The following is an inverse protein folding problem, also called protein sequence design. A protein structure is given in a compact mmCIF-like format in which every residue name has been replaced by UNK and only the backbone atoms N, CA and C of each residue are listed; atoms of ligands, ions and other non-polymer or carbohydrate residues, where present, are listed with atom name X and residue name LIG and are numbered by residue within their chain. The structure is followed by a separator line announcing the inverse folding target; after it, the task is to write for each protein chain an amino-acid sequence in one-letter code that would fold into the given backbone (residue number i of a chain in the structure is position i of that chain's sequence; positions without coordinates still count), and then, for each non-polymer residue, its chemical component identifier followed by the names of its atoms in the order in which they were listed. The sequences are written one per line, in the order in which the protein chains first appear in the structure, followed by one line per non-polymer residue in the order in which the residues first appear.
data_IF_657975394695
#
_entry.id   IF_657975394695
#
_cell.length_a   1.000
_cell.length_b   1.000
_cell.length_c   1.000
_cell.angle_alpha   90.00
_cell.angle_beta   90.00
_cell.angle_gamma   90.00
#
_symmetry.space_group_name_H-M   'P 1'
#
loop_
_entity.id
_entity.type
_entity.pdbx_description
1 polymer ?
#
# COMPACT_ATOMS: atom_id res chain seq x y z
N UNK A 1 -7.37 16.83 -12.46
CA UNK A 1 -7.99 15.53 -13.21
C UNK A 1 -7.48 14.75 -12.39
N UNK A 2 -8.76 13.61 -12.17
CA UNK A 2 -7.72 12.36 -11.74
C UNK A 2 -7.48 11.42 -12.52
N UNK A 3 -6.53 10.74 -12.71
CA UNK A 3 -6.02 9.56 -13.75
C UNK A 3 -5.64 8.00 -13.15
N UNK A 4 -7.28 7.12 -13.27
CA UNK A 4 -6.97 6.07 -12.76
C UNK A 4 -5.54 5.25 -13.32
N UNK A 5 -5.24 5.27 -14.21
CA UNK A 5 -3.84 4.33 -14.55
C UNK A 5 -3.12 4.61 -14.23
N UNK A 6 -2.62 6.05 -13.72
CA UNK A 6 -1.82 7.38 -13.54
C UNK A 6 -1.41 6.41 -11.70
N UNK A 7 -2.67 6.68 -11.11
CA UNK A 7 -2.31 6.32 -9.43
C UNK A 7 -2.64 4.95 -9.43
N UNK A 8 -2.97 3.65 -10.44
CA UNK A 8 -2.41 2.48 -10.22
C UNK A 8 -1.21 2.78 -10.49
N UNK A 9 -0.54 3.10 -11.46
CA UNK A 9 0.89 3.08 -11.88
C UNK A 9 2.14 3.03 -10.69
N UNK A 10 1.63 4.31 -9.80
CA UNK A 10 2.16 4.99 -8.94
C UNK A 10 2.17 3.68 -7.31
N UNK A 11 0.81 3.21 -7.38
CA UNK A 11 0.38 2.20 -6.46
C UNK A 11 1.22 0.83 -7.00
N UNK A 12 1.42 0.51 -7.66
CA UNK A 12 2.45 -0.32 -8.40
C UNK A 12 3.78 0.26 -7.95
N UNK A 13 4.13 1.06 -8.33
CA UNK A 13 5.52 1.40 -7.71
C UNK A 13 5.95 2.04 -6.44
N UNK A 14 5.15 2.09 -5.34
CA UNK A 14 4.93 1.87 -4.11
C UNK A 14 4.87 0.55 -3.89
N UNK A 15 4.57 -0.35 -3.95
CA UNK A 15 4.59 -1.67 -4.02
C UNK A 15 6.05 -2.05 -3.82
N UNK A 16 6.26 -2.04 -5.30
CA UNK A 16 8.05 -2.31 -5.59
C UNK A 16 9.34 -2.25 -4.90
N UNK A 17 8.73 -0.95 -4.18
CA UNK A 17 10.04 -0.58 -2.61
C UNK A 17 9.52 -1.57 -1.63
N UNK A 18 8.81 -2.17 -1.83
CA UNK A 18 8.67 -3.23 -0.59
C UNK A 18 8.24 -4.80 -0.73
N UNK A 19 9.27 -4.98 -1.46
CA UNK A 19 8.55 -6.45 -2.42
C UNK A 19 7.58 -7.59 -1.95
N UNK A 20 8.25 -7.90 -0.13
CA UNK A 20 7.63 -8.83 0.04
C UNK A 20 6.27 -8.38 1.21
N UNK A 21 5.79 -7.21 0.65
CA UNK A 21 4.77 -6.81 1.33
C UNK A 21 2.79 -6.93 0.49
N UNK A 22 2.22 -6.84 0.33
CA UNK A 22 1.10 -7.47 0.14
C UNK A 22 -0.16 -6.01 -0.54
N UNK A 23 0.65 -4.88 0.76
CA UNK A 23 -0.09 -3.37 0.36
C UNK A 23 1.22 -2.58 0.55
N UNK A 24 0.87 -1.34 0.05
CA UNK A 24 1.68 0.09 0.66
C UNK A 24 0.75 1.24 0.67
N UNK A 25 0.67 1.87 1.12
CA UNK A 25 -0.40 3.05 1.51
C UNK A 25 0.73 4.52 2.11
N UNK A 26 1.03 5.63 1.03
CA UNK A 26 1.37 6.50 1.29
C UNK A 26 0.70 7.65 1.96
N UNK A 27 1.46 7.79 2.84
CA UNK A 27 1.37 9.19 3.61
C UNK A 27 1.92 10.53 3.80
N UNK A 28 2.11 11.63 3.92
CA UNK A 28 3.03 12.79 4.22
C UNK A 28 3.75 13.13 3.64
N UNK A 29 3.71 13.71 2.49
CA UNK A 29 4.28 13.63 1.04
C UNK A 29 5.27 12.19 0.54
N UNK A 30 4.82 11.16 0.78
CA UNK A 30 5.79 10.00 0.92
C UNK A 30 6.88 9.81 1.95
N UNK A 31 6.65 10.94 2.97
CA UNK A 31 7.74 10.00 4.63
C UNK A 31 6.65 8.88 5.77
N UNK A 32 6.02 8.68 5.35
CA UNK A 32 5.29 7.73 5.92
C UNK A 32 4.46 7.02 5.11
N UNK A 33 4.67 5.63 5.23
CA UNK A 33 3.96 4.92 4.77
C UNK A 33 3.48 3.34 6.02
N UNK A 34 2.39 2.81 5.20
CA UNK A 34 1.57 1.67 5.76
C UNK A 34 2.00 0.39 5.04
N UNK A 35 2.48 -0.27 5.40
CA UNK A 35 2.65 -1.77 4.56
C UNK A 35 2.31 -2.71 5.03
N UNK A 36 1.70 -3.47 4.26
CA UNK A 36 0.86 -4.83 4.89
C UNK A 36 1.82 -5.84 4.53
N UNK A 37 2.01 -7.19 5.65
CA UNK A 37 3.04 -8.13 5.81
C UNK A 37 2.25 -9.17 6.40
N UNK A 38 2.39 -10.58 5.66
CA UNK A 38 1.63 -11.74 6.08
C UNK A 38 2.83 -12.07 7.40
N UNK A 39 2.48 -12.57 8.21
CA UNK A 39 3.69 -12.97 9.38
C UNK A 39 3.51 -14.48 9.25
N UNK A 40 5.08 -14.80 8.57
CA UNK A 40 5.38 -15.76 8.41
C UNK A 40 6.04 -16.72 9.53
N UNK A 41 6.53 -17.92 9.46
CA UNK A 41 7.31 -18.67 10.20
C UNK A 41 8.84 -18.28 9.94
N UNK A 42 9.76 -18.19 11.41
CA UNK A 42 11.08 -17.23 11.14
C UNK A 42 10.99 -15.90 11.41
N UNK A 43 9.65 -15.18 11.65
CA UNK A 43 9.79 -13.85 12.00
C UNK A 43 9.55 -13.83 13.56
N UNK A 44 10.19 -13.54 14.34
CA UNK A 44 10.99 -13.34 15.53
C UNK A 44 10.26 -11.90 16.45
N UNK A 45 8.91 -11.91 16.11
CA UNK A 45 7.60 -11.18 16.24
C UNK A 45 6.10 -12.05 16.85
N UNK A 46 6.59 -13.44 16.47
CA UNK A 46 5.16 -14.48 16.71
C UNK A 46 5.75 -14.55 18.46
N UNK A 47 4.55 -14.75 18.70
CA UNK A 47 4.11 -14.78 20.29
C UNK A 47 4.81 -13.87 21.44
N UNK A 48 5.03 -12.64 20.60
CA UNK A 48 5.52 -11.34 21.53
C UNK A 48 4.30 -10.23 21.09
N UNK A 49 4.18 -9.80 22.45
CA UNK A 49 3.13 -8.52 22.44
C UNK A 49 3.79 -7.10 22.22
N UNK A 50 2.74 -6.23 21.17
CA UNK A 50 3.47 -5.24 20.70
C UNK A 50 4.78 -4.32 21.67
N UNK A 51 3.94 -4.09 22.72
CA UNK A 51 5.07 -3.83 23.72
C UNK A 51 6.58 -4.10 23.70
N UNK A 52 6.65 -5.46 23.45
CA UNK A 52 7.66 -6.33 23.37
C UNK A 52 8.48 -6.22 22.05
N UNK A 53 8.06 -5.94 21.10
CA UNK A 53 8.78 -5.89 19.72
C UNK A 53 9.38 -4.51 19.99
N UNK A 54 10.87 -4.61 19.99
CA UNK A 54 11.81 -3.81 20.07
C UNK A 54 12.57 -3.68 18.82
N UNK A 55 12.14 -3.59 17.33
CA UNK A 55 13.17 -4.37 16.88
C UNK A 55 13.47 -3.55 15.91
N UNK A 56 13.50 -2.79 15.89
CA UNK A 56 13.87 -1.14 14.64
C UNK A 56 14.57 0.36 15.80
N UNK A 57 15.51 0.75 15.20
CA UNK A 57 16.01 1.71 15.50
C UNK A 57 15.13 2.94 15.61
N UNK A 58 14.89 3.37 14.71
CA UNK A 58 13.49 4.25 14.37
C UNK A 58 12.16 3.32 15.01
N UNK A 59 11.14 4.18 15.70
CA UNK A 59 9.61 3.90 15.98
C UNK A 59 9.17 3.11 14.99
N UNK A 60 8.46 1.47 14.90
CA UNK A 60 7.31 2.08 14.00
C UNK A 60 6.41 1.35 14.91
N UNK A 61 4.79 1.02 14.28
CA UNK A 61 3.66 0.84 15.38
C UNK A 61 2.92 0.15 13.84
N UNK A 62 2.54 -1.69 14.65
CA UNK A 62 1.59 -1.85 13.93
C UNK A 62 0.10 -1.49 14.43
N UNK A 63 -0.45 -1.15 13.19
CA UNK A 63 -1.95 -0.67 13.31
C UNK A 63 -3.15 -0.92 13.34
N UNK A 64 -3.00 -2.29 12.28
CA UNK A 64 -3.90 -3.12 11.95
C UNK A 64 -3.62 -4.55 11.84
N UNK A 65 -4.51 -5.47 12.22
CA UNK A 65 -3.93 -6.77 12.52
C UNK A 65 -5.43 -8.13 12.17
N UNK A 66 -4.89 -8.24 10.65
CA UNK A 66 -6.27 -9.38 10.73
C UNK A 66 -6.12 -11.00 11.13
N UNK A 67 -6.73 -11.57 11.59
CA UNK A 67 -6.65 -13.00 12.00
C UNK A 67 -7.92 -13.39 11.89
N UNK A 68 -7.69 -14.64 11.16
CA UNK A 68 -9.25 -15.54 10.83
C UNK A 68 -10.06 -14.54 10.11
N UNK A 69 -10.41 -13.61 9.45
CA UNK A 69 -11.22 -12.67 9.39
C UNK A 69 -11.41 -11.45 10.25
N UNK A 70 -11.05 -11.65 11.02
CA UNK A 70 -11.41 -11.18 12.38
C UNK A 70 -10.21 -9.73 12.32
N UNK A 71 -10.90 -8.40 12.34
CA UNK A 71 -9.92 -7.01 12.44
C UNK A 71 -9.48 -6.69 13.69
N UNK A 72 -8.44 -6.30 14.06
CA UNK A 72 -7.59 -5.39 15.23
C UNK A 72 -7.05 -4.15 14.88
N UNK A 73 -7.37 -3.45 15.81
CA UNK A 73 -6.96 -2.09 15.77
C UNK A 73 -5.92 -2.16 17.38
N UNK A 74 -4.96 -2.86 17.13
CA UNK A 74 -3.85 -3.53 18.38
C UNK A 74 -3.82 -2.51 19.43
N UNK A 75 -3.98 -2.64 20.72
CA UNK A 75 -3.00 -2.17 22.05
C UNK A 75 -1.55 -2.80 21.99
N UNK A 76 -0.86 -2.36 23.06
CA UNK A 76 0.74 -2.78 23.35
C UNK A 76 0.63 -3.74 24.03
N UNK A 77 -0.67 -4.58 24.11
CA UNK A 77 -0.86 -5.82 24.98
C UNK A 77 -1.17 -7.03 23.91
N UNK A 78 -1.53 -6.75 22.94
CA UNK A 78 -2.07 -7.50 21.42
C UNK A 78 -0.62 -8.40 21.47
N UNK A 79 -0.97 -9.68 21.23
CA UNK A 79 -0.11 -10.90 20.88
C UNK A 79 0.16 -11.00 19.68
N UNK A 80 1.06 -11.01 18.85
CA UNK A 80 1.44 -11.20 17.47
C UNK A 80 0.95 -12.84 17.30
N UNK A 81 0.69 -13.56 16.46
CA UNK A 81 0.41 -14.78 15.79
C UNK A 81 0.77 -14.95 14.65
N UNK A 82 1.49 -16.65 14.43
CA UNK A 82 1.46 -16.77 13.16
C UNK A 82 0.53 -17.63 12.03
N UNK A 83 0.52 -16.55 10.93
CA UNK A 83 -0.72 -16.33 9.67
C UNK A 83 -1.14 -15.06 10.19
N UNK A 84 -1.32 -14.45 11.15
CA UNK A 84 -1.38 -12.73 11.14
C UNK A 84 -1.21 -12.06 9.76
N UNK A 85 -2.11 -11.24 9.35
CA UNK A 85 -1.91 -10.23 8.41
C UNK A 85 -1.36 -9.16 9.13
N UNK A 86 -0.21 -8.23 8.79
CA UNK A 86 -0.01 -7.12 9.99
C UNK A 86 0.25 -5.78 8.99
N UNK A 87 -0.39 -4.55 9.79
CA UNK A 87 -0.63 -3.41 8.98
C UNK A 87 0.59 -2.74 9.72
N UNK A 88 2.04 -2.29 9.04
CA UNK A 88 2.92 -1.75 9.84
C UNK A 88 3.25 -0.32 9.29
N UNK A 89 3.08 0.82 10.18
CA UNK A 89 3.42 2.12 9.99
C UNK A 89 4.70 2.67 10.52
N UNK A 90 5.74 3.32 9.24
CA UNK A 90 6.69 3.99 9.74
C UNK A 90 7.61 4.58 8.70
N UNK A 91 8.56 4.97 9.05
CA UNK A 91 9.22 5.69 7.29
C UNK A 91 10.05 4.51 6.74
N UNK A 92 10.27 4.89 5.94
CA UNK A 92 11.41 4.27 5.02
C UNK A 92 12.13 3.45 5.57
N UNK A 93 13.07 3.83 5.94
CA UNK A 93 14.07 3.59 6.21
C UNK A 93 13.88 2.47 8.25
N UNK A 94 12.65 2.70 8.65
CA UNK A 94 12.48 1.83 9.72
C UNK A 94 11.79 0.97 9.16
N UNK A 95 10.89 0.90 8.25
CA UNK A 95 10.20 -0.25 7.47
C UNK A 95 11.20 -1.36 6.91
N UNK A 96 12.46 -0.71 6.43
CA UNK A 96 13.47 -0.96 5.48
C UNK A 96 13.99 -2.52 6.82
N UNK A 97 14.30 -1.58 7.88
CA UNK A 97 15.13 -2.57 8.82
C UNK A 97 14.09 -3.27 9.86
N UNK A 98 12.65 -3.24 9.70
CA UNK A 98 11.70 -4.17 10.05
C UNK A 98 12.05 -5.08 9.14
N UNK A 99 11.69 -5.04 7.81
CA UNK A 99 11.73 -6.23 7.18
C UNK A 99 13.06 -7.22 6.72
N UNK A 100 13.74 -6.47 7.41
CA UNK A 100 15.97 -7.29 7.34
C UNK A 100 15.54 -7.98 8.83
N UNK A 101 14.96 -7.20 9.82
CA UNK A 101 14.99 -8.14 10.88
C UNK A 101 14.27 -9.10 11.52
N UNK A 102 12.60 -9.35 10.73
CA UNK A 102 11.92 -10.01 10.29
C UNK A 102 12.12 -11.16 9.16
N UNK A 103 13.44 -11.07 9.06
CA UNK A 103 13.62 -12.47 7.89
C UNK A 103 12.79 -12.13 6.68
N UNK A 104 12.13 -10.88 6.26
CA UNK A 104 11.22 -11.10 5.03
C UNK A 104 12.49 -10.87 3.86
N UNK A 105 11.70 -10.89 2.76
CA UNK A 105 13.08 -10.94 1.29
C UNK A 105 13.32 -9.76 1.15
N UNK A 106 14.45 -9.47 1.33
CA UNK A 106 15.26 -8.05 1.03
C UNK A 106 15.81 -7.68 -0.28
N UNK A 107 15.03 -8.55 -1.73
CA UNK A 107 15.52 -8.68 -2.66
C UNK A 107 14.77 -7.40 -3.78
N UNK A 108 16.15 -6.86 -4.05
CA UNK A 108 15.79 -5.07 -4.69
C UNK A 108 15.17 -5.37 -6.16
N UNK A 109 14.27 -5.35 -6.33
CA UNK A 109 13.28 -5.40 -7.93
C UNK A 109 13.84 -3.84 -8.84
N UNK A 110 14.67 -4.60 -9.86
CA UNK A 110 15.41 -4.51 -10.72
C UNK A 110 15.36 -4.68 -12.18
N UNK A 111 14.04 -6.06 -12.45
CA UNK A 111 13.91 -6.26 -13.72
C UNK A 111 12.23 -6.89 -13.84
N UNK A 112 11.60 -5.60 -13.99
CA UNK A 112 10.19 -5.79 -13.86
C UNK A 112 9.69 -6.49 -15.20
N UNK A 113 8.11 -7.16 -15.46
CA UNK A 113 7.61 -7.64 -16.88
C UNK A 113 6.77 -7.38 -16.08
N UNK A 114 5.97 -6.35 -17.66
CA UNK A 114 4.60 -6.25 -17.83
C UNK A 114 3.55 -6.69 -18.72
N UNK A 115 2.86 -7.33 -18.21
CA UNK A 115 2.22 -7.98 -19.37
C UNK A 115 0.58 -7.31 -19.55
N UNK A 116 0.48 -6.44 -20.71
CA UNK A 116 -0.37 -5.83 -21.33
C UNK A 116 0.19 -4.32 -21.24
N UNK A 117 0.16 -3.60 -22.84
CA UNK A 117 1.06 -2.34 -23.01
C UNK A 117 -0.14 -1.14 -22.43
N UNK A 118 -1.54 -1.32 -22.36
CA UNK A 118 -2.32 -0.11 -21.88
C UNK A 118 -1.95 0.85 -21.43
N UNK A 119 -3.21 1.77 -20.94
CA UNK A 119 -2.40 3.33 -20.65
C UNK A 119 -1.75 3.15 -19.11
N UNK A 120 -1.67 2.28 -17.96
CA UNK A 120 -1.41 1.76 -17.16
C UNK A 120 -0.04 1.17 -16.99
N UNK A 121 0.23 0.60 -17.89
CA UNK A 121 2.13 0.58 -18.65
C UNK A 121 2.54 1.56 -18.98
N UNK A 122 2.33 2.51 -19.28
CA UNK A 122 2.80 3.03 -20.06
C UNK A 122 3.12 4.02 -18.96
N UNK A 123 2.20 5.04 -18.22
CA UNK A 123 2.43 5.53 -16.93
C UNK A 123 3.65 4.36 -15.91
N UNK A 124 3.67 3.54 -15.42
CA UNK A 124 4.48 2.50 -14.87
C UNK A 124 5.22 2.52 -15.57
N UNK A 125 5.73 2.29 -16.90
CA UNK A 125 7.35 2.64 -17.52
C UNK A 125 7.74 3.89 -17.57
N UNK A 126 7.33 4.86 -17.43
CA UNK A 126 7.70 6.39 -16.96
C UNK A 126 7.99 6.19 -15.58
N UNK A 127 7.24 5.71 -14.65
CA UNK A 127 7.81 5.69 -13.12
C UNK A 127 9.48 4.70 -13.05
N UNK A 128 9.30 3.59 -13.47
CA UNK A 128 9.97 2.70 -13.51
C UNK A 128 11.42 3.31 -14.22
N UNK A 129 11.19 3.72 -15.76
CA UNK A 129 12.47 4.46 -16.22
C UNK A 129 13.33 5.67 -15.70
N UNK A 130 12.36 6.45 -14.78
CA UNK A 130 13.15 7.78 -13.64
C UNK A 130 13.61 7.04 -12.68
N UNK A 131 13.65 5.92 -11.94
CA UNK A 131 14.18 4.96 -10.99
C UNK A 131 15.09 4.16 -11.23
N UNK A 132 15.54 4.27 -12.46
CA UNK A 132 16.56 3.66 -13.34
C UNK A 132 16.42 1.93 -13.84
N UNK A 133 15.08 1.44 -12.86
CA UNK A 133 14.80 -0.13 -13.08
C UNK A 133 14.14 -0.10 -14.36
N UNK A 134 14.84 -1.26 -14.91
CA UNK A 134 15.14 -1.79 -16.23
C UNK A 134 13.37 -2.86 -16.16
N UNK A 135 12.88 -2.86 -17.52
CA UNK A 135 11.12 -3.39 -17.63
C UNK A 135 11.40 -3.81 -19.29
N UNK A 136 10.21 -4.78 -19.21
CA UNK A 136 10.31 -5.22 -20.43
C UNK A 136 8.34 -5.91 -20.59
N UNK A 137 8.01 -4.79 -21.57
CA UNK A 137 6.45 -5.02 -21.80
C UNK A 137 6.18 -6.08 -23.03
N UNK A 138 5.20 -6.44 -22.49
CA UNK A 138 4.56 -7.69 -23.82
C UNK A 138 3.22 -7.30 -23.97
N UNK A 139 2.79 -6.67 -25.51
CA UNK A 139 2.01 -6.08 -25.92
C UNK A 139 1.33 -7.02 -27.54
N UNK A 140 -0.17 -6.99 -27.23
CA UNK A 140 -0.66 -8.07 -28.05
C UNK A 140 -0.86 -6.97 -29.65
N UNK A 141 -0.93 -5.71 -29.12
CA UNK A 141 -1.78 -4.78 -30.47
C UNK A 141 0.11 -4.27 -30.82
N UNK A 142 0.12 -4.43 -32.26
CA UNK A 142 1.50 -3.91 -32.91
C UNK A 142 1.61 -2.77 -32.53
N UNK A 143 0.62 -1.97 -33.24
CA UNK A 143 1.04 -0.34 -33.17
C UNK A 143 0.96 0.56 -32.09
N UNK A 144 0.67 -0.32 -30.54
CA UNK A 144 0.75 0.10 -29.43
C UNK A 144 1.87 -0.39 -29.08
N UNK A 145 2.40 -1.51 -29.56
CA UNK A 145 3.75 -2.45 -29.00
C UNK A 145 4.77 -1.08 -29.63
N UNK A 146 4.65 -0.57 -31.02
CA UNK A 146 5.20 0.56 -31.69
C UNK A 146 5.69 1.65 -30.90
N UNK A 147 4.88 2.45 -30.38
CA UNK A 147 4.29 3.71 -29.43
C UNK A 147 4.96 3.07 -28.55
N UNK A 148 5.26 1.97 -27.84
CA UNK A 148 6.00 2.05 -26.33
C UNK A 148 7.20 1.73 -26.80
N UNK A 149 7.76 0.98 -27.78
CA UNK A 149 9.11 1.03 -28.47
C UNK A 149 9.87 2.83 -28.35
N UNK A 150 9.02 3.11 -29.31
CA UNK A 150 9.11 4.88 -29.53
C UNK A 150 9.56 5.22 -27.82
N UNK A 151 8.53 5.59 -27.21
CA UNK A 151 8.18 6.28 -25.79
C UNK A 151 9.48 5.65 -24.89
N UNK A 152 9.48 4.26 -24.70
CA UNK A 152 11.00 3.96 -23.56
C UNK A 152 12.11 3.14 -24.53
N UNK A 153 12.79 3.78 -24.66
CA UNK A 153 14.05 3.61 -25.63
C UNK A 153 14.89 2.42 -24.80
N UNK A 154 15.01 2.45 -23.43
CA UNK A 154 15.46 2.07 -23.06
C UNK A 154 14.75 0.35 -22.46
N UNK A 155 14.27 0.79 -22.82
CA UNK A 155 12.75 -0.57 -22.83
C UNK A 155 12.87 -1.83 -23.90
N UNK A 156 12.91 -2.89 -23.35
CA UNK A 156 12.29 -4.15 -23.72
C UNK A 156 10.46 -4.10 -24.54
N UNK A 157 10.82 -3.62 -25.34
CA UNK A 157 9.49 -4.19 -25.77
C UNK A 157 8.96 -5.75 -26.68
N UNK A 158 8.10 -5.93 -26.50
CA UNK A 158 7.59 -7.73 -27.27
C UNK A 158 6.27 -7.17 -27.85
N UNK A 159 6.12 -7.62 -28.92
CA UNK A 159 5.10 -7.49 -29.96
C UNK A 159 4.71 -9.02 -29.48
N UNK A 160 3.28 -9.35 -29.06
CA UNK A 160 3.19 -10.84 -28.80
C UNK A 160 1.77 -11.20 -27.70
N UNK A 161 1.08 -12.16 -27.96
CA UNK A 161 -0.05 -12.03 -27.33
C UNK A 161 1.14 -12.89 -25.37
N UNK A 162 0.87 -11.91 -24.42
CA UNK A 162 1.30 -11.77 -23.59
C UNK A 162 0.65 -13.52 -22.18
N UNK A 163 -0.62 -14.10 -23.08
CA UNK A 163 -1.61 -15.13 -22.78
C UNK A 163 -0.41 -16.41 -22.57
N UNK A 164 0.10 -16.47 -23.73
CA UNK A 164 1.06 -17.86 -24.10
C UNK A 164 1.66 -17.98 -23.71
N UNK A 165 1.73 -19.26 -22.67
CA UNK A 165 2.85 -19.49 -21.62
C UNK A 165 3.89 -19.78 -22.67
N UNK A 166 3.89 -20.35 -23.27
CA UNK A 166 5.21 -20.78 -24.17
C UNK A 166 6.26 -19.19 -24.63
N UNK A 167 5.63 -18.23 -24.81
CA UNK A 167 6.15 -16.82 -25.14
C UNK A 167 6.06 -16.34 -24.02
N UNK A 168 5.95 -16.41 -22.40
CA UNK A 168 6.72 -15.87 -21.69
C UNK A 168 7.86 -16.88 -21.03
N UNK A 169 7.69 -17.71 -21.25
CA UNK A 169 8.80 -19.06 -21.00
C UNK A 169 10.21 -18.41 -21.76
N UNK A 170 10.28 -18.34 -23.52
CA UNK A 170 10.69 -17.94 -24.43
C UNK A 170 11.82 -16.44 -23.47
N UNK A 171 10.39 -15.86 -23.01
CA UNK A 171 11.02 -14.44 -22.19
C UNK A 171 11.59 -14.51 -20.92
N UNK A 172 12.04 -15.74 -20.20
CA UNK A 172 12.72 -15.84 -19.07
C UNK A 172 11.52 -15.15 -17.87
N UNK A 173 9.98 -15.17 -18.31
CA UNK A 173 9.27 -15.12 -16.65
C UNK A 173 10.06 -15.09 -15.67
N UNK A 174 10.89 -16.36 -15.36
CA UNK A 174 11.36 -16.83 -13.68
C UNK A 174 12.42 -15.77 -13.82
N UNK A 175 13.18 -15.68 -14.34
CA UNK A 175 14.86 -14.51 -14.49
C UNK A 175 14.12 -13.27 -14.24
N UNK A 176 12.52 -12.54 -14.06
CA UNK A 176 12.04 -11.17 -13.37
C UNK A 176 11.78 -11.19 -11.71
N UNK A 177 12.82 -10.02 -11.53
CA UNK A 177 11.79 -9.87 -9.99
C UNK A 177 10.73 -9.49 -9.75
N UNK A 178 9.79 -8.88 -10.34
CA UNK A 178 8.58 -9.07 -10.57
C UNK A 178 7.84 -9.34 -12.11
N UNK A 179 6.36 -9.42 -11.59
CA UNK A 179 5.65 -9.42 -12.88
C UNK A 179 4.26 -8.46 -13.02
N UNK A 180 4.09 -8.04 -13.86
CA UNK A 180 2.50 -6.98 -13.58
C UNK A 180 1.86 -7.61 -14.74
N UNK A 181 0.55 -8.24 -14.09
CA UNK A 181 -0.70 -8.54 -14.96
C UNK A 181 -1.27 -7.60 -15.27
N UNK A 182 -1.19 -6.50 -16.56
CA UNK A 182 -2.08 -5.36 -16.75
C UNK A 182 -3.12 -5.68 -17.75
N UNK A 183 -3.59 -6.31 -18.19
CA UNK A 183 -4.24 -6.50 -19.31
C UNK A 183 -5.58 -6.33 -19.20
N UNK A 184 -6.39 -5.85 -19.89
CA UNK A 184 -8.06 -5.44 -19.68
C UNK A 184 -8.64 -6.63 -19.24
N UNK A 185 -8.52 -7.94 -19.31
CA UNK A 185 -8.83 -8.96 -18.96
C UNK A 185 -8.52 -9.27 -17.49
N UNK A 186 -9.89 -9.23 -16.63
CA UNK A 186 -8.86 -9.65 -14.93
C UNK A 186 -8.85 -11.35 -14.99
N UNK A 187 -9.58 -11.69 -15.51
CA UNK A 187 -9.49 -13.19 -16.00
C UNK A 187 -8.24 -13.87 -16.21
N UNK A 188 -7.72 -13.02 -17.31
CA UNK A 188 -6.36 -13.81 -17.61
C UNK A 188 -4.76 -12.60 -16.88
N UNK A 189 -5.78 -11.56 -15.95
CA UNK A 189 -4.57 -11.09 -15.16
C UNK A 189 -4.10 -11.94 -14.35
N UNK A 190 -5.33 -12.76 -13.38
CA UNK A 190 -5.23 -13.64 -12.30
C UNK A 190 -4.58 -15.32 -12.88
N UNK A 191 -4.91 -15.68 -14.18
CA UNK A 191 -4.45 -16.77 -14.36
C UNK A 191 -2.50 -16.64 -14.52
N UNK A 192 -2.52 -15.43 -15.34
CA UNK A 192 -1.07 -14.75 -15.56
C UNK A 192 0.15 -15.06 -14.17
N UNK A 193 -0.99 -14.06 -13.53
CA UNK A 193 -0.02 -14.02 -11.83
C UNK A 193 0.31 -15.37 -10.89
N UNK A 194 -0.78 -16.21 -11.36
CA UNK A 194 -0.95 -17.59 -10.69
C UNK A 194 0.28 -18.19 -11.56
N UNK A 195 0.66 -18.15 -13.23
CA UNK A 195 0.99 -18.90 -14.01
C UNK A 195 3.18 -18.27 -13.23
N UNK A 196 2.97 -16.97 -12.97
CA UNK A 196 4.09 -16.16 -12.41
C UNK A 196 5.04 -16.68 -11.74
N UNK A 197 3.89 -16.71 -10.62
CA UNK A 197 4.06 -17.59 -9.29
C UNK A 197 4.49 -19.07 -9.17
N UNK A 198 3.89 -20.33 -10.03
CA UNK A 198 4.15 -21.38 -10.64
C UNK A 198 5.68 -21.28 -10.92
N UNK A 199 6.12 -19.99 -11.74
CA UNK A 199 7.09 -20.24 -12.22
C UNK A 199 8.50 -19.78 -11.33
N UNK A 200 8.24 -19.44 -9.97
CA UNK A 200 8.92 -18.82 -9.12
C UNK A 200 9.59 -17.00 -8.92
N UNK A 201 8.57 -16.45 -9.82
CA UNK A 201 8.70 -14.90 -9.44
C UNK A 201 8.24 -14.41 -8.44
N UNK A 202 9.01 -13.43 -7.89
CA UNK A 202 9.71 -13.45 -6.27
C UNK A 202 7.90 -12.92 -5.81
N UNK A 203 7.68 -11.41 -7.19
CA UNK A 203 6.72 -10.87 -6.84
C UNK A 203 5.64 -10.51 -7.74
N UNK A 204 4.40 -10.96 -7.45
CA UNK A 204 3.41 -10.77 -8.51
C UNK A 204 2.06 -9.64 -8.46
N UNK A 205 2.29 -8.97 -9.61
CA UNK A 205 1.07 -7.79 -8.90
C UNK A 205 -0.31 -7.81 -9.83
N UNK A 206 -1.17 -8.44 -9.57
CA UNK A 206 -2.54 -8.49 -10.44
C UNK A 206 -3.52 -7.65 -10.83
N UNK A 207 -3.70 -6.54 -11.76
CA UNK A 207 -4.93 -5.68 -12.03
C UNK A 207 -5.98 -6.30 -11.86
N UNK A 208 -6.98 -6.33 -11.46
CA UNK A 208 -8.37 -7.06 -11.07
C UNK A 208 -9.59 -5.12 -10.47
N UNK A 209 -9.93 -5.21 -11.82
CA UNK A 209 -11.02 -3.68 -12.30
C UNK A 209 -11.82 -3.98 -11.46
N UNK A 210 -12.47 -5.30 -11.69
CA UNK A 210 -14.06 -5.82 -11.15
C UNK A 210 -14.25 -6.35 -9.37
N UNK A 211 -15.10 -5.57 -9.23
CA UNK A 211 -15.02 -6.03 -7.95
C UNK A 211 -15.85 -7.46 -7.35
N UNK A 212 -16.53 -7.77 -8.47
CA UNK A 212 -16.70 -9.70 -8.31
C UNK A 212 -16.24 -10.47 -8.23
N UNK A 213 -14.72 -10.39 -8.81
CA UNK A 213 -13.76 -11.07 -8.91
C UNK A 213 -12.34 -10.93 -7.37
N UNK A 214 -12.48 -10.01 -6.49
CA UNK A 214 -12.10 -10.03 -5.55
C UNK A 214 -12.18 -11.29 -4.44
N UNK A 215 -13.24 -11.27 -4.34
CA UNK A 215 -13.68 -12.61 -3.28
C UNK A 215 -12.58 -14.02 -4.17
N UNK A 216 -12.75 -14.32 -5.28
CA UNK A 216 -12.09 -15.01 -6.16
C UNK A 216 -10.83 -15.25 -6.14
N UNK A 217 -10.08 -13.85 -6.40
CA UNK A 217 -8.89 -13.29 -5.90
C UNK A 217 -8.57 -13.83 -4.46
N UNK A 218 -9.07 -13.64 -3.08
CA UNK A 218 -8.50 -13.50 -2.38
C UNK A 218 -8.31 -14.70 -1.58
N UNK A 219 -9.18 -15.99 -2.43
CA UNK A 219 -9.34 -17.35 -1.82
C UNK A 219 -7.85 -17.98 -2.70
N UNK A 220 -7.48 -17.24 -4.33
CA UNK A 220 -6.78 -18.19 -4.78
C UNK A 220 -5.30 -17.06 -4.11
N UNK A 221 -4.78 -16.92 -3.23
CA UNK A 221 -3.73 -16.16 -2.38
C UNK A 221 -2.82 -15.37 -3.21
N UNK A 222 -3.67 -14.28 -3.98
CA UNK A 222 -3.01 -13.63 -5.06
C UNK A 222 -1.64 -12.40 -4.40
N UNK A 223 -0.46 -12.27 -4.44
CA UNK A 223 0.35 -11.51 -3.92
C UNK A 223 0.31 -10.24 -3.66
N UNK A 224 -0.45 -9.74 -4.80
CA UNK A 224 -0.48 -8.01 -4.61
C UNK A 224 -2.01 -8.33 -6.02
N UNK A 225 -2.85 -7.69 -5.32
CA UNK A 225 -4.11 -6.88 -6.17
C UNK A 225 -3.92 -5.55 -6.11
N UNK A 226 -4.11 -4.84 -7.26
CA UNK A 226 -4.24 -3.77 -7.53
C UNK A 226 -5.47 -3.04 -8.45
N UNK A 227 -6.73 -2.71 -7.76
CA UNK A 227 -7.63 -2.29 -8.07
C UNK A 227 -7.69 -0.98 -8.13
N UNK A 228 -7.88 -0.61 -9.61
CA UNK A 228 -8.20 0.86 -10.09
C UNK A 228 -9.19 1.21 -9.72
N UNK A 229 -10.68 0.82 -9.67
CA UNK A 229 -11.72 1.62 -9.09
C UNK A 229 -11.85 2.17 -7.65
N UNK A 230 -11.03 1.41 -6.76
CA UNK A 230 -10.97 1.27 -5.94
C UNK A 230 -9.90 2.63 -5.34
N UNK A 231 -9.03 2.76 -6.15
CA UNK A 231 -8.09 4.26 -6.09
C UNK A 231 -8.75 5.16 -6.10
N UNK A 232 -9.66 5.17 -7.00
CA UNK A 232 -10.51 6.23 -8.02
C UNK A 232 -11.47 6.73 -6.96
N UNK A 233 -11.87 5.64 -6.49
CA UNK A 233 -13.20 6.19 -5.24
C UNK A 233 -12.52 6.42 -4.36
N UNK A 234 -11.78 6.07 -3.84
CA UNK A 234 -10.45 6.71 -2.57
C UNK A 234 -10.35 8.21 -2.94
N UNK A 235 -9.89 8.28 -4.24
CA UNK A 235 -9.44 10.01 -4.57
C UNK A 235 -11.02 10.79 -4.57
N UNK A 236 -11.84 10.31 -5.17
CA UNK A 236 -13.10 11.47 -4.88
C UNK A 236 -13.62 11.45 -3.53
N UNK A 237 -13.63 10.06 -2.40
CA UNK A 237 -13.78 10.54 -1.50
C UNK A 237 -13.09 11.14 -0.11
N UNK A 238 -11.55 11.54 -0.37
CA UNK A 238 -10.92 12.05 -0.54
C UNK A 238 -11.36 13.58 -0.34
N UNK A 239 -11.26 13.68 -2.11
CA UNK A 239 -11.94 15.76 -2.07
C UNK A 239 -12.92 16.01 -1.73
N UNK A 240 -14.25 14.83 -1.81
CA UNK A 240 -15.42 15.51 -1.12
C UNK A 240 -15.30 15.95 0.48
N UNK A 241 -14.37 14.74 1.23
CA UNK A 241 -14.23 15.08 2.42
C UNK A 241 -13.55 16.44 2.90
N UNK A 242 -12.77 16.65 1.26
CA UNK A 242 -12.03 17.52 2.22
C UNK A 242 -12.47 19.53 1.68
N UNK A 243 -13.37 19.17 0.81
CA UNK A 243 -14.23 20.55 0.59
C UNK A 243 -15.06 20.92 1.36
N UNK A 244 -16.00 19.78 2.10
CA UNK A 244 -17.05 20.49 3.21
C UNK A 244 -17.00 20.36 4.00
N UNK A 245 -15.68 20.88 4.88
CA UNK A 245 -14.50 21.23 5.97
C UNK A 245 -13.84 22.20 5.70
N UNK A 246 -14.86 23.90 5.54
CA UNK A 246 -13.71 25.08 5.62
C UNK A 246 -13.15 25.28 6.63
N UNK A 247 -14.01 25.11 7.88
CA UNK A 247 -13.96 25.91 9.42
C UNK A 247 -13.00 25.07 10.42
N UNK A 248 -13.28 23.72 9.90
CA UNK A 248 -12.41 22.33 10.88
C UNK A 248 -11.66 21.92 10.23
N UNK A 249 -10.77 21.02 11.53
CA UNK A 249 -9.71 19.71 11.13
C UNK A 249 -9.67 19.30 9.30
N UNK A 250 -9.63 19.58 8.03
CA UNK A 250 -9.69 18.96 7.32
C UNK A 250 -8.94 17.16 6.85
N UNK A 251 -9.50 16.47 6.05
CA UNK A 251 -8.98 15.23 6.01
C UNK A 251 -8.08 15.66 4.35
N UNK A 252 -6.49 15.79 4.75
CA UNK A 252 -5.55 15.53 3.18
C UNK A 252 -5.51 14.74 2.99
N UNK A 253 -5.56 12.93 3.49
CA UNK A 253 -5.48 12.06 2.85
C UNK A 253 -6.08 10.78 3.80
N UNK A 254 -6.47 10.31 2.51
CA UNK A 254 -7.43 9.06 3.05
C UNK A 254 -7.46 7.47 2.29
N UNK A 255 -6.76 6.33 2.87
CA UNK A 255 -7.20 5.00 2.39
C UNK A 255 -7.51 3.96 3.28
N UNK A 256 -8.17 3.52 2.36
CA UNK A 256 -9.26 2.01 3.11
C UNK A 256 -8.46 1.04 3.07
N UNK A 257 -8.38 0.58 4.60
CA UNK A 257 -7.76 -0.53 4.42
C UNK A 257 -8.38 -2.19 4.85
N UNK A 258 -7.79 -3.22 5.00
CA UNK A 258 -8.72 -4.17 5.21
C UNK A 258 -10.20 -4.26 4.78
N UNK A 259 -10.70 -4.54 3.53
CA UNK A 259 -11.64 -4.76 2.92
C UNK A 259 -12.98 -3.15 3.13
N UNK A 260 -12.05 -1.91 3.53
CA UNK A 260 -12.82 -0.71 3.44
C UNK A 260 -13.35 -0.55 5.13
N UNK A 261 -13.28 -1.82 5.79
CA UNK A 261 -13.20 -2.05 7.24
C UNK A 261 -12.51 -1.04 8.19
N UNK A 262 -11.06 -0.85 7.82
CA UNK A 262 -10.29 0.58 8.08
C UNK A 262 -10.30 1.46 7.67
N UNK A 263 -10.32 2.70 8.30
CA UNK A 263 -9.44 3.79 7.77
C UNK A 263 -8.49 4.26 8.01
N UNK A 264 -7.34 4.45 7.34
CA UNK A 264 -6.13 5.29 7.39
C UNK A 264 -6.41 6.75 7.02
N UNK A 265 -6.62 7.64 7.70
CA UNK A 265 -6.92 8.86 7.47
C UNK A 265 -6.06 10.08 8.47
N UNK A 266 -5.95 11.19 7.02
CA UNK A 266 -4.45 12.55 7.59
C UNK A 266 -5.58 13.02 7.29
N UNK A 267 -5.14 13.70 8.67
CA UNK A 267 -6.18 15.53 8.93
C UNK A 267 -4.81 16.36 9.17
N UNK A 268 -5.66 17.37 8.65
CA UNK A 268 -4.52 18.66 9.33
C UNK A 268 -5.24 19.41 10.19
N UNK A 269 -4.60 19.44 11.26
CA UNK A 269 -5.27 20.03 12.39
C UNK A 269 -5.34 21.91 12.59
N UNK A 270 -6.85 22.25 12.98
CA UNK A 270 -7.11 23.32 12.82
C UNK A 270 -6.66 24.12 13.91
N UNK A 271 -6.99 25.30 14.06
CA UNK A 271 -7.11 26.22 15.69
C UNK A 271 -8.39 26.16 16.40
N UNK A 272 -9.43 25.76 16.07
CA UNK A 272 -10.29 24.82 16.84
C UNK A 272 -10.66 23.65 17.36
N UNK A 273 -9.74 22.90 17.14
CA UNK A 273 -9.51 21.44 17.56
C UNK A 273 -9.73 21.45 19.17
N UNK A 274 -10.84 21.06 19.25
CA UNK A 274 -10.76 20.67 21.33
C UNK A 274 -9.63 19.98 21.41
N UNK A 275 -8.75 19.30 20.81
CA UNK A 275 -7.23 18.00 20.98
C UNK A 275 -6.53 18.98 21.41
N UNK A 276 -5.91 20.23 21.27
CA UNK A 276 -4.97 20.84 21.18
C UNK A 276 -4.07 21.00 22.71
N UNK A 277 -3.35 20.49 23.07
CA UNK A 277 -2.42 20.35 23.77
C UNK A 277 -3.20 19.73 25.00
N UNK A 278 -4.11 19.25 24.75
CA UNK A 278 -4.52 17.87 26.01
C UNK A 278 -3.66 16.36 25.57
N UNK A 279 -2.84 16.19 26.23
CA UNK A 279 -1.98 14.91 26.09
C UNK A 279 -2.48 13.72 25.50
N UNK A 280 -2.14 12.70 24.76
CA UNK A 280 -3.18 11.85 23.87
C UNK A 280 -3.87 10.64 25.08
N UNK A 281 -2.86 10.51 26.22
CA UNK A 281 -3.44 9.73 27.09
C UNK A 281 -4.95 10.02 28.16
N UNK A 282 -5.13 11.64 27.73
CA UNK A 282 -5.90 12.43 28.75
C UNK A 282 -7.45 12.39 27.32
N UNK A 283 -6.92 12.45 26.23
CA UNK A 283 -8.00 12.53 25.37
C UNK A 283 -9.23 10.89 25.79
N UNK A 284 -9.91 11.81 25.85
CA UNK A 284 -11.69 11.14 25.55
C UNK A 284 -11.63 10.60 23.99
N UNK A 285 -11.17 9.56 23.48
CA UNK A 285 -11.79 9.17 22.29
C UNK A 285 -12.37 7.78 21.99
N UNK A 286 -12.70 7.94 21.19
CA UNK A 286 -13.69 7.10 20.29
C UNK A 286 -13.15 5.26 20.48
N UNK A 287 -14.10 4.14 20.86
CA UNK A 287 -12.77 3.16 20.76
C UNK A 287 -12.18 3.16 19.42
N UNK A 288 -11.30 1.99 19.38
CA UNK A 288 -10.48 1.73 18.01
C UNK A 288 -9.37 2.57 17.19
N UNK A 289 -9.41 4.09 18.19
CA UNK A 289 -9.23 5.01 17.42
C UNK A 289 -7.10 4.89 17.58
N UNK A 290 -6.39 5.14 16.64
CA UNK A 290 -5.56 4.97 17.02
C UNK A 290 -4.76 6.37 15.91
N UNK A 291 -3.54 6.83 16.93
CA UNK A 291 -3.22 8.31 16.50
C UNK A 291 -1.63 7.70 16.33
N UNK A 292 -1.69 7.03 14.72
CA UNK A 292 -0.24 6.33 14.04
C UNK A 292 0.98 7.60 13.97
N UNK A 293 0.85 8.52 13.62
CA UNK A 293 2.00 9.53 13.80
C UNK A 293 1.40 10.77 13.67
N UNK A 294 1.95 12.10 14.28
CA UNK A 294 2.35 13.12 14.09
C UNK A 294 3.00 13.42 13.10
N UNK A 295 2.78 14.23 12.13
CA UNK A 295 3.63 14.89 11.32
C UNK A 295 3.71 16.96 11.83
N UNK A 296 5.10 17.04 12.52
CA UNK A 296 4.91 18.44 13.18
C UNK A 296 6.13 19.54 11.99
N UNK A 297 6.01 19.74 11.36
CA UNK A 297 6.68 21.01 10.31
C UNK A 297 7.25 19.75 9.74
N UNK A 298 9.06 19.39 9.93
CA UNK A 298 9.64 18.58 8.72
C UNK A 298 9.69 17.03 9.64
N UNK A 299 9.15 17.30 11.06
CA UNK A 299 9.81 15.89 11.90
C UNK A 299 8.31 15.12 11.70
N UNK A 300 8.47 13.59 11.79
CA UNK A 300 7.55 12.59 11.85
C UNK A 300 7.84 12.55 13.60
N UNK A 301 6.76 12.43 14.38
CA UNK A 301 6.91 11.96 15.91
C UNK A 301 5.63 10.59 15.59
N UNK A 302 6.35 9.91 16.67
CA UNK A 302 5.08 8.56 17.17
C UNK A 302 5.10 8.78 18.38
N UNK A 303 4.02 9.22 18.65
CA UNK A 303 3.42 9.71 19.49
C UNK A 303 2.61 8.84 20.97
N UNK A 304 3.52 8.88 22.07
CA UNK A 304 3.23 7.98 23.52
C UNK A 304 1.95 9.11 23.86
N UNK A 305 1.52 8.48 25.03
CA UNK A 305 0.32 9.39 26.09
C UNK A 305 0.63 10.41 26.36
N UNK A 306 1.93 10.72 26.46
CA UNK A 306 2.60 12.11 26.98
C UNK A 306 2.08 13.51 25.65
N UNK A 307 2.62 12.79 24.55
CA UNK A 307 2.08 13.84 23.31
C UNK A 307 1.00 14.15 23.32
N UNK A 308 0.92 15.53 22.62
CA UNK A 308 -0.24 16.42 22.49
C UNK A 308 -0.01 16.67 20.78
N UNK A 309 -1.22 17.40 20.43
CA UNK A 309 -1.55 17.75 19.31
C UNK A 309 -1.39 19.20 18.94
N UNK A 310 -1.00 19.89 18.05
CA UNK A 310 -1.19 21.42 17.96
C UNK A 310 -1.73 21.89 16.55
N UNK A 311 -1.86 22.94 16.31
CA UNK A 311 -2.31 23.63 15.78
C UNK A 311 -1.41 23.27 14.20
N UNK A 312 -1.90 22.73 12.79
CA UNK A 312 -1.18 22.88 11.96
C UNK A 312 -0.36 21.51 11.92
N UNK A 313 -0.35 20.78 12.59
CA UNK A 313 0.00 19.15 13.03
C UNK A 313 -0.56 18.43 11.88
N UNK A 314 -0.05 17.65 10.97
CA UNK A 314 -0.62 16.30 10.14
C UNK A 314 -0.88 15.24 11.28
N UNK A 315 -1.84 14.83 11.12
CA UNK A 315 -2.09 13.71 12.74
C UNK A 315 -2.33 12.66 11.82
N UNK A 316 -2.17 11.51 11.46
CA UNK A 316 -2.52 10.11 11.06
C UNK A 316 -3.42 9.28 12.20
N UNK A 317 -4.50 9.29 11.66
CA UNK A 317 -5.50 7.94 12.42
C UNK A 317 -5.61 6.99 11.68
N UNK A 318 -5.46 5.81 12.57
CA UNK A 318 -6.36 4.43 11.90
C UNK A 318 -7.62 4.14 12.69
N UNK A 319 -8.35 3.82 12.11
CA UNK A 319 -10.14 3.49 13.06
C UNK A 319 -11.03 2.60 12.36
N UNK A 320 -11.50 2.16 12.97
CA UNK A 320 -12.76 0.88 12.18
C UNK A 320 -14.27 2.18 12.24
N UNK A 321 -14.09 3.20 12.86
CA UNK A 321 -15.34 4.13 12.56
C UNK A 321 -15.40 5.18 11.32
N UNK A 322 -16.27 4.68 10.57
CA UNK A 322 -16.35 4.68 9.34
C UNK A 322 -16.82 6.54 8.99
N UNK A 323 -16.60 6.98 8.10
CA UNK A 323 -16.89 8.28 7.43
C UNK A 323 -16.58 9.65 8.48
N UNK A 324 -15.60 9.27 8.64
CA UNK A 324 -14.90 10.93 9.73
C UNK A 324 -14.66 11.61 8.49
N UNK A 325 -15.38 12.82 8.99
CA UNK A 325 -14.92 13.47 7.79
C UNK A 325 -14.06 14.94 8.55
N UNK A 326 -13.65 15.01 9.63
CA UNK A 326 -12.98 16.15 10.85
C UNK A 326 -12.42 15.37 11.58
N UNK A 327 -11.38 15.83 12.23
CA UNK A 327 -10.72 15.38 13.36
C UNK A 327 -11.45 15.06 14.95
N UNK A 328 -11.84 16.18 14.61
CA UNK A 328 -12.26 16.42 16.64
C UNK A 328 -13.86 15.13 16.27
N UNK A 329 -14.17 14.75 15.55
CA UNK A 329 -14.50 13.46 15.70
C UNK A 329 -14.07 11.70 16.25
N UNK A 330 -12.84 11.93 15.74
CA UNK A 330 -12.06 11.06 17.52
C UNK A 330 -12.75 11.02 18.66
N UNK A 331 -13.11 12.42 19.19
CA UNK A 331 -13.19 12.72 20.79
C UNK A 331 -14.71 11.70 20.87
N UNK A 332 -15.26 11.58 22.63
CA UNK A 332 -16.21 11.02 22.65
C UNK A 332 -16.95 12.61 23.13
#
# INVERSE_FOLDING_TARGET
MINPEKESAKAITDVLKFPSSFIVETFMQNKVHIVGFDVIEGNPIIDKSLMEINITDEKILICVVERNGEIHIPDGRFVIRLGDKIHVTGTVKAINEFILKCNYSTKRMRNIMIIGGGDMAYYLGKELSSKGIRFKIIEINEERADFLSQSFPNAIIIHGDGTRQELLMEQRIESYDAVVAGTPIDEENIILSLFSASAGVSKNITKISRNLLKPIADKLELDTIITPKKIIADSIIRYVRSVDNIMGSRVVNLHRLVDEEVEAIQFLISEESKAIGIPLKDLKTKPSILFACIKRGDSIIYPGGNDFILKGDQVLVVTKEKYMDEFDKVLE
#
